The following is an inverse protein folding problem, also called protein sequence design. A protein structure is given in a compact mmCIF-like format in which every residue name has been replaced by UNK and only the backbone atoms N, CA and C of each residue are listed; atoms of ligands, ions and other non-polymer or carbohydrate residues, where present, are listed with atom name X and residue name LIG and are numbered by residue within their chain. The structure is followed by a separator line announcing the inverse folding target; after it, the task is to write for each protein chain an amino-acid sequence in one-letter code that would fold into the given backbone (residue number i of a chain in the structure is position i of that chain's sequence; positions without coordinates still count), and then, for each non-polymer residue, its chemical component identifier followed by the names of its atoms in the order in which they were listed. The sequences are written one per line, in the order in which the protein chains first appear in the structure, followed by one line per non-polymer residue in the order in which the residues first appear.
data_IF_536408361083
#
_entry.id   IF_536408361083
#
_cell.length_a   1.000
_cell.length_b   1.000
_cell.length_c   1.000
_cell.angle_alpha   90.00
_cell.angle_beta   90.00
_cell.angle_gamma   90.00
#
_symmetry.space_group_name_H-M   'P 1'
#
loop_
_entity.id
_entity.type
_entity.pdbx_description
1 polymer ?
#
# COMPACT_ATOMS: atom_id res chain seq x y z
N UNK A 1 -2.78 1.08 -12.26
CA UNK A 1 -4.34 0.32 -11.28
C UNK A 1 -5.10 0.35 -12.29
N UNK A 2 -5.75 1.40 -12.57
CA UNK A 2 -6.87 1.43 -13.48
C UNK A 2 -7.24 0.49 -14.64
N UNK A 3 -5.95 0.33 -15.48
CA UNK A 3 -5.66 -0.73 -16.21
C UNK A 3 -6.18 -2.41 -15.87
N UNK A 4 -5.41 -2.38 -14.75
CA UNK A 4 -5.02 -3.52 -14.25
C UNK A 4 -6.40 -4.06 -13.71
N UNK A 5 -7.10 -2.99 -13.57
CA UNK A 5 -8.39 -3.61 -12.55
C UNK A 5 -9.37 -2.47 -12.94
N UNK A 6 -10.01 -3.26 -14.00
CA UNK A 6 -10.73 -2.14 -14.85
C UNK A 6 -12.70 -1.78 -14.43
N UNK A 7 -13.09 -3.07 -13.19
CA UNK A 7 -13.98 -2.72 -12.43
C UNK A 7 -13.63 -2.66 -11.23
N UNK A 8 -12.32 -1.97 -11.10
CA UNK A 8 -12.21 -1.36 -9.43
C UNK A 8 -12.86 0.11 -9.68
N UNK A 9 -13.61 0.16 -8.36
CA UNK A 9 -13.85 1.85 -7.63
C UNK A 9 -12.57 2.09 -6.33
N UNK A 10 -12.15 3.31 -6.61
CA UNK A 10 -11.54 4.28 -5.92
C UNK A 10 -11.81 5.14 -5.32
N UNK A 11 -11.25 4.90 -3.96
CA UNK A 11 -11.31 6.48 -3.08
C UNK A 11 -10.00 6.86 -2.30
N UNK A 12 -9.55 7.94 -3.09
CA UNK A 12 -8.34 8.31 -2.92
C UNK A 12 -8.66 10.09 -2.14
N UNK A 13 -7.88 9.76 -1.10
CA UNK A 13 -7.67 11.14 0.31
C UNK A 13 -6.00 11.91 -0.42
N UNK A 14 -6.25 12.60 -0.19
CA UNK A 14 -5.16 14.01 -0.73
C UNK A 14 -5.95 15.05 -0.11
N UNK A 15 -4.92 16.16 0.15
CA UNK A 15 -4.93 17.20 1.21
C UNK A 15 -4.59 18.63 0.40
N UNK A 16 -3.44 17.88 -0.40
CA UNK A 16 -3.26 18.99 -1.52
C UNK A 16 -4.40 19.19 -2.55
N UNK A 17 -4.85 20.84 -3.34
CA UNK A 17 -5.70 21.20 -3.71
C UNK A 17 -4.93 21.02 -5.23
N UNK A 18 -3.05 21.45 -5.78
CA UNK A 18 -2.55 21.53 -6.26
C UNK A 18 -2.23 20.14 -7.32
N UNK A 19 -1.99 19.39 -6.05
CA UNK A 19 -1.94 17.43 -6.76
C UNK A 19 -3.88 17.15 -6.81
N UNK A 20 -4.54 17.59 -6.34
CA UNK A 20 -5.54 16.70 -6.74
C UNK A 20 -6.32 17.54 -8.09
N UNK A 21 -5.77 18.54 -8.45
CA UNK A 21 -5.70 19.60 -10.22
C UNK A 21 -5.22 18.73 -11.00
N UNK A 22 -4.20 18.58 -10.58
CA UNK A 22 -3.37 17.51 -11.51
C UNK A 22 -3.49 16.41 -11.91
N UNK A 23 -3.44 15.90 -10.74
CA UNK A 23 -3.96 14.11 -10.95
C UNK A 23 -5.30 14.30 -11.90
N UNK A 24 -6.15 15.55 -11.29
CA UNK A 24 -7.58 15.49 -12.87
C UNK A 24 -7.25 15.74 -14.01
N UNK A 25 -6.75 16.78 -14.40
CA UNK A 25 -6.66 17.42 -15.36
C UNK A 25 -5.43 16.73 -16.35
N UNK A 26 -4.35 16.02 -15.59
CA UNK A 26 -3.28 15.88 -16.76
C UNK A 26 -2.86 14.39 -16.09
N UNK A 27 -3.14 13.24 -15.47
CA UNK A 27 -2.78 11.99 -14.98
C UNK A 27 -4.15 10.82 -15.51
N UNK A 28 -5.65 11.76 -15.78
CA UNK A 28 -5.99 10.59 -16.38
C UNK A 28 -6.83 10.02 -15.30
N UNK A 29 -7.42 10.38 -14.34
CA UNK A 29 -8.17 9.96 -13.48
C UNK A 29 -9.44 9.80 -13.59
N UNK A 30 -10.22 8.57 -14.14
CA UNK A 30 -11.53 8.35 -14.34
C UNK A 30 -12.47 8.64 -13.02
N UNK A 31 -13.21 9.80 -13.27
CA UNK A 31 -13.94 10.87 -12.18
C UNK A 31 -15.19 9.44 -11.79
N UNK A 32 -15.48 8.89 -12.55
CA UNK A 32 -16.54 7.90 -12.90
C UNK A 32 -16.56 6.58 -11.92
N UNK A 33 -15.55 6.18 -11.48
CA UNK A 33 -14.72 5.00 -10.69
C UNK A 33 -13.81 5.79 -9.75
N UNK A 34 -13.68 6.76 -9.33
CA UNK A 34 -12.39 7.28 -8.46
C UNK A 34 -13.28 8.91 -7.91
N UNK A 35 -13.59 8.55 -6.48
CA UNK A 35 -13.88 9.82 -5.88
C UNK A 35 -12.88 10.27 -4.81
N UNK A 36 -12.17 11.40 -5.07
CA UNK A 36 -11.32 12.08 -4.60
C UNK A 36 -12.15 12.61 -3.41
N UNK A 37 -11.43 12.75 -2.12
CA UNK A 37 -11.78 13.37 -0.77
C UNK A 37 -10.42 14.33 -0.85
N UNK A 38 -11.01 15.49 -0.58
CA UNK A 38 -9.91 16.74 -0.12
C UNK A 38 -9.77 16.84 1.37
N UNK A 39 -9.34 15.93 1.75
CA UNK A 39 -8.83 16.08 3.38
C UNK A 39 -7.45 15.57 3.87
N UNK A 40 -7.11 15.69 5.20
CA UNK A 40 -5.93 15.27 5.72
C UNK A 40 -6.53 13.21 5.93
N UNK A 41 -5.41 12.31 5.38
CA UNK A 41 -5.56 11.00 5.49
C UNK A 41 -5.91 10.57 6.90
N UNK A 42 -5.35 10.81 8.01
CA UNK A 42 -5.65 10.77 9.44
C UNK A 42 -7.02 10.97 10.23
N UNK A 43 -7.46 12.25 9.57
CA UNK A 43 -8.70 12.57 9.80
C UNK A 43 -9.65 11.64 9.01
N UNK A 44 -9.60 11.42 8.29
CA UNK A 44 -10.45 10.64 6.81
C UNK A 44 -10.30 8.82 7.50
N UNK A 45 -9.28 8.43 7.97
CA UNK A 45 -9.11 7.04 8.42
C UNK A 45 -10.02 6.75 9.71
N UNK A 46 -9.64 8.12 10.89
CA UNK A 46 -10.45 7.82 12.22
C UNK A 46 -11.62 8.03 12.18
N UNK A 47 -12.71 8.88 11.00
CA UNK A 47 -13.68 9.31 10.84
C UNK A 47 -14.54 8.37 10.15
N UNK A 48 -14.02 7.11 9.48
CA UNK A 48 -14.32 6.75 8.40
C UNK A 48 -15.70 5.68 9.04
N UNK A 49 -16.40 5.51 8.27
CA UNK A 49 -17.61 4.56 8.79
C UNK A 49 -18.83 3.96 7.60
N UNK A 50 -17.75 4.31 6.15
CA UNK A 50 -18.59 3.67 5.08
C UNK A 50 -18.15 2.38 4.62
N UNK A 51 -18.41 1.88 3.73
CA UNK A 51 -17.93 0.32 2.78
C UNK A 51 -16.75 -0.21 3.49
N UNK A 52 -16.19 -1.26 3.53
CA UNK A 52 -15.27 -1.66 3.88
C UNK A 52 -14.35 -1.63 2.51
N UNK A 53 -13.20 -1.33 2.78
CA UNK A 53 -11.89 -1.56 1.38
C UNK A 53 -11.52 -3.08 1.24
N UNK A 54 -11.30 -3.75 0.30
CA UNK A 54 -11.08 -4.99 -0.13
C UNK A 54 -9.20 -4.65 -0.25
N UNK A 55 -8.70 -3.19 -0.40
CA UNK A 55 -7.64 -3.42 -0.44
C UNK A 55 -7.22 -1.48 -0.36
N UNK A 56 -6.23 -1.54 0.84
CA UNK A 56 -6.24 -0.18 1.36
C UNK A 56 -4.62 0.22 0.96
N UNK A 57 -4.03 1.38 0.48
CA UNK A 57 -3.15 2.21 0.03
C UNK A 57 -2.32 2.88 1.10
N UNK A 58 -1.80 2.51 1.86
CA UNK A 58 -0.57 4.11 2.37
C UNK A 58 0.28 4.64 2.28
N UNK A 59 0.31 5.39 1.07
CA UNK A 59 1.28 5.94 0.87
C UNK A 59 1.34 7.49 0.59
N UNK A 60 1.53 7.59 2.18
CA UNK A 60 1.55 9.40 2.96
C UNK A 60 3.06 10.02 2.98
N UNK A 61 3.59 10.72 2.39
CA UNK A 61 5.26 11.67 2.31
C UNK A 61 4.48 13.07 2.11
N UNK A 62 5.94 13.37 3.08
CA UNK A 62 5.75 15.02 3.16
C UNK A 62 7.28 14.73 2.97
N UNK A 63 7.57 16.20 2.47
CA UNK A 63 9.10 16.83 1.64
C UNK A 63 9.15 17.60 2.71
N UNK A 64 10.00 17.18 3.28
CA UNK A 64 11.28 18.43 4.31
C UNK A 64 12.76 18.34 4.21
N UNK A 65 13.36 19.36 3.91
CA UNK A 65 14.89 19.51 3.68
C UNK A 65 15.47 18.11 2.58
N UNK A 66 14.49 18.09 1.43
CA UNK A 66 14.74 17.25 0.37
C UNK A 66 15.36 15.48 0.99
N UNK A 67 14.50 15.32 1.64
CA UNK A 67 14.40 13.84 2.31
C UNK A 67 12.97 13.40 2.36
N UNK A 68 12.19 12.50 1.89
CA UNK A 68 10.99 11.97 1.76
C UNK A 68 11.31 10.83 3.19
N UNK A 69 10.04 11.47 4.06
CA UNK A 69 9.78 11.04 5.18
C UNK A 69 8.18 10.79 4.79
N UNK A 70 7.57 9.89 5.97
CA UNK A 70 6.38 9.50 6.07
C UNK A 70 5.61 10.72 7.02
N UNK A 71 4.15 11.04 6.61
CA UNK A 71 3.48 11.81 6.68
C UNK A 71 2.87 11.86 8.27
N UNK A 72 2.72 10.40 8.76
CA UNK A 72 2.30 9.88 9.37
C UNK A 72 3.22 8.46 9.72
N UNK A 73 3.89 8.57 11.49
CA UNK A 73 4.29 7.40 11.93
C UNK A 73 3.38 6.22 11.72
N UNK A 74 3.46 5.04 11.43
CA UNK A 74 3.40 3.82 11.33
C UNK A 74 2.86 3.04 12.69
N UNK A 75 2.47 3.74 13.34
CA UNK A 75 2.59 2.71 14.97
C UNK A 75 0.80 2.23 15.01
N UNK A 76 0.94 1.26 16.44
CA UNK A 76 -0.20 0.75 16.58
C UNK A 76 -1.67 1.23 15.90
N UNK A 77 -1.67 2.89 16.62
CA UNK A 77 -2.78 3.82 16.41
C UNK A 77 -3.70 4.04 15.13
N UNK A 78 -2.08 4.22 14.24
CA UNK A 78 -2.55 4.00 12.84
C UNK A 78 -2.94 3.05 12.18
N UNK A 79 -1.87 1.72 12.16
CA UNK A 79 -2.63 0.34 11.66
C UNK A 79 -3.79 0.23 12.10
N UNK A 80 -4.48 0.05 13.51
CA UNK A 80 -5.70 0.20 13.88
C UNK A 80 -6.56 0.54 12.74
N UNK A 81 -6.64 1.89 12.79
CA UNK A 81 -7.43 2.75 11.90
C UNK A 81 -7.50 2.08 10.28
N UNK A 82 -6.27 1.97 9.89
CA UNK A 82 -6.82 1.57 8.16
C UNK A 82 -7.17 0.33 8.40
N UNK A 83 -6.51 -0.69 9.55
CA UNK A 83 -7.30 -2.14 9.41
C UNK A 83 -8.89 -1.68 10.02
N UNK A 84 -9.53 -1.00 10.57
CA UNK A 84 -10.80 -0.69 10.57
C UNK A 84 -11.77 -0.45 9.20
N UNK A 85 -10.85 -0.25 8.49
CA UNK A 85 -11.22 0.24 6.95
C UNK A 85 -11.69 -0.39 5.88
N UNK A 86 -10.80 -1.60 6.17
CA UNK A 86 -10.26 -2.94 5.70
C UNK A 86 -11.63 -3.89 6.29
N UNK A 87 -12.24 -4.72 4.80
CA UNK A 87 -12.89 -6.23 4.77
C UNK A 87 -12.05 -7.12 5.50
N UNK A 88 -12.77 -7.92 5.70
CA UNK A 88 -11.65 -9.04 6.84
C UNK A 88 -10.94 -9.93 5.66
N UNK A 89 -11.03 -10.08 4.03
CA UNK A 89 -9.96 -10.53 3.22
C UNK A 89 -9.15 -9.80 3.11
N UNK A 90 -9.59 -8.00 3.39
CA UNK A 90 -8.99 -7.33 2.76
C UNK A 90 -7.19 -6.97 2.84
N UNK A 91 -6.55 -6.42 1.80
CA UNK A 91 -5.19 -6.63 1.87
C UNK A 91 -5.35 -4.98 2.14
N UNK A 92 -3.73 -4.99 3.13
CA UNK A 92 -3.05 -3.85 3.40
C UNK A 92 -1.61 -3.25 2.36
N UNK A 93 -1.34 -2.79 2.11
CA UNK A 93 0.04 -2.20 1.53
C UNK A 93 0.56 -0.53 2.07
N UNK A 94 1.88 -0.35 2.20
CA UNK A 94 2.07 0.87 2.85
C UNK A 94 3.37 0.80 2.70
N UNK A 95 3.66 1.73 2.41
CA UNK A 95 5.11 2.40 1.35
C UNK A 95 6.13 2.98 2.40
N UNK A 96 6.81 2.71 2.71
CA UNK A 96 7.92 3.14 3.79
C UNK A 96 9.41 3.84 2.77
N UNK A 97 9.73 4.97 3.47
CA UNK A 97 10.86 5.57 2.71
C UNK A 97 11.91 4.73 2.61
N UNK A 98 12.40 3.87 3.75
CA UNK A 98 13.65 2.70 3.30
C UNK A 98 13.49 1.62 4.71
N UNK A 99 13.97 0.94 4.89
CA UNK A 99 14.11 -0.57 5.22
C UNK A 99 14.08 -0.17 7.04
N UNK A 100 14.50 0.84 7.41
CA UNK A 100 15.20 1.59 9.11
C UNK A 100 13.47 2.10 9.42
N UNK A 101 12.61 2.45 8.62
CA UNK A 101 11.50 3.21 9.07
C UNK A 101 10.47 2.27 8.84
N UNK A 102 10.27 0.75 8.39
CA UNK A 102 9.74 -0.15 8.52
C UNK A 102 9.71 -1.16 9.88
N UNK A 103 11.29 -1.23 9.78
CA UNK A 103 11.50 -1.91 11.06
C UNK A 103 11.45 -1.12 12.44
N UNK A 104 11.18 0.23 12.31
CA UNK A 104 10.66 0.68 13.36
C UNK A 104 9.01 0.59 13.53
N UNK A 105 8.13 0.55 12.69
CA UNK A 105 6.96 0.52 12.51
C UNK A 105 6.32 -0.58 13.41
N UNK A 106 5.16 0.04 13.91
CA UNK A 106 4.22 -1.37 14.44
C UNK A 106 3.80 -2.42 13.01
N UNK A 107 4.74 -2.80 12.34
CA UNK A 107 4.20 -3.82 11.27
C UNK A 107 4.50 -5.25 11.90
N UNK A 108 5.89 -4.93 12.39
CA UNK A 108 6.16 -6.56 12.38
C UNK A 108 5.90 -6.87 13.64
N UNK A 109 5.31 -6.17 14.31
CA UNK A 109 4.47 -6.85 16.22
C UNK A 109 3.42 -6.83 15.36
N UNK A 110 2.22 -6.19 14.46
CA UNK A 110 1.61 -7.05 14.10
C UNK A 110 1.18 -8.22 13.33
N UNK A 111 1.94 -8.41 12.59
CA UNK A 111 2.11 -9.53 12.11
C UNK A 111 2.45 -10.62 12.85
N UNK A 112 3.22 -10.37 14.11
CA UNK A 112 3.48 -11.25 15.11
C UNK A 112 2.14 -11.75 16.33
N UNK A 113 1.10 -10.74 16.46
CA UNK A 113 -0.30 -10.73 17.01
C UNK A 113 -0.63 -11.58 16.57
N UNK A 114 -1.93 -12.37 17.38
CA UNK A 114 -3.05 -12.94 16.85
C UNK A 114 -4.02 -11.94 16.08
N UNK A 115 -3.87 -11.66 14.77
CA UNK A 115 -4.59 -10.96 14.17
C UNK A 115 -4.88 -11.32 12.78
N UNK A 116 -6.01 -10.41 11.71
CA UNK A 116 -5.99 -10.93 10.64
C UNK A 116 -5.34 -10.98 9.75
N UNK A 117 -3.89 -10.61 10.04
CA UNK A 117 -3.10 -10.94 8.44
C UNK A 117 -2.25 -11.84 9.14
N UNK A 118 -1.87 -12.76 8.13
CA UNK A 118 -1.75 -14.26 8.06
C UNK A 118 -0.05 -14.37 7.33
N UNK A 119 0.41 -13.37 6.39
CA UNK A 119 1.55 -12.99 5.95
C UNK A 119 1.85 -11.78 5.56
N UNK A 120 3.42 -11.55 5.38
CA UNK A 120 3.76 -9.96 5.50
C UNK A 120 4.56 -10.53 4.77
N UNK A 121 4.85 -9.28 3.63
CA UNK A 121 5.84 -9.24 2.77
C UNK A 121 6.47 -7.70 2.59
N UNK A 122 7.81 -7.39 2.73
CA UNK A 122 8.36 -6.36 1.99
C UNK A 122 9.02 -6.38 0.99
N UNK A 123 8.44 -5.94 -0.33
CA UNK A 123 9.05 -5.15 -1.69
C UNK A 123 9.93 -4.17 -1.89
N UNK A 124 10.66 -4.51 -2.68
CA UNK A 124 12.04 -3.42 -2.77
C UNK A 124 12.78 -3.76 -4.34
N UNK A 125 12.53 -2.97 -4.78
CA UNK A 125 13.12 -2.38 -6.17
C UNK A 125 14.99 -1.85 -5.72
N UNK A 126 15.80 -2.42 -6.46
CA UNK A 126 17.35 -1.88 -6.25
C UNK A 126 17.73 -1.00 -6.44
N UNK A 127 17.11 -0.24 -7.40
CA UNK A 127 16.89 1.28 -7.35
C UNK A 127 16.59 1.96 -6.70
N UNK A 128 15.95 1.62 -5.66
CA UNK A 128 15.55 3.00 -4.31
C UNK A 128 15.44 2.21 -3.19
N UNK A 129 15.23 3.07 -2.07
CA UNK A 129 15.27 2.70 -0.93
C UNK A 129 14.10 2.38 -0.19
N UNK A 130 13.18 3.22 -1.03
CA UNK A 130 11.69 2.60 -0.54
C UNK A 130 11.83 1.25 -0.08
N UNK A 131 10.34 0.69 0.68
CA UNK A 131 10.01 -0.63 1.16
C UNK A 131 8.45 -0.67 1.32
N UNK A 132 7.67 -1.63 0.11
CA UNK A 132 6.49 -1.19 0.54
C UNK A 132 5.79 -2.50 1.24
N UNK A 133 5.75 -2.53 2.38
CA UNK A 133 5.40 -3.57 2.84
C UNK A 133 3.24 -4.28 2.46
N UNK A 134 3.43 -5.37 2.30
CA UNK A 134 2.08 -5.75 2.30
C UNK A 134 1.68 -6.51 3.41
N UNK A 135 0.61 -6.77 3.34
CA UNK A 135 -0.04 -7.80 4.82
C UNK A 135 -1.48 -8.38 4.06
N UNK A 136 -1.12 -9.46 4.35
CA UNK A 136 -2.01 -10.77 3.41
C UNK A 136 -3.13 -11.25 4.54
N UNK A 137 -4.29 -11.55 4.36
CA UNK A 137 -5.58 -12.10 5.62
C UNK A 137 -5.23 -13.68 5.09
N UNK A 138 -4.37 -14.31 4.17
CA UNK A 138 -4.33 -15.54 4.02
C UNK A 138 -2.59 -15.98 3.96
N UNK A 139 -2.40 -17.71 4.21
CA UNK A 139 -0.83 -17.63 4.54
C UNK A 139 -0.40 -17.90 2.60
N UNK A 140 0.28 -17.11 2.45
CA UNK A 140 1.16 -16.93 1.21
C UNK A 140 2.72 -17.31 1.36
N UNK A 141 3.33 -17.72 0.29
CA UNK A 141 5.27 -17.49 -0.02
C UNK A 141 5.16 -16.78 -0.99
N UNK A 142 6.79 -16.36 -0.46
CA UNK A 142 7.26 -14.99 -1.78
C UNK A 142 6.90 -16.02 -3.36
N UNK A 143 7.02 -17.19 -3.25
CA UNK A 143 6.47 -17.77 -4.69
C UNK A 143 5.49 -18.26 -5.26
N UNK A 144 4.21 -17.83 -4.54
CA UNK A 144 3.21 -17.64 -4.69
C UNK A 144 3.00 -16.42 -5.65
N UNK A 145 3.55 -15.01 -4.62
CA UNK A 145 3.67 -13.91 -5.59
C UNK A 145 4.21 -14.10 -6.66
N UNK A 146 5.05 -14.71 -6.80
CA UNK A 146 5.91 -14.84 -8.05
C UNK A 146 5.39 -15.28 -9.36
N UNK A 147 4.60 -16.53 -8.89
CA UNK A 147 3.51 -17.30 -9.68
C UNK A 147 2.36 -16.29 -10.35
N UNK A 148 1.64 -15.42 -9.27
CA UNK A 148 1.32 -14.63 -9.54
C UNK A 148 1.41 -13.98 -10.89
N UNK A 149 2.33 -13.36 -10.54
CA UNK A 149 2.87 -12.20 -11.31
C UNK A 149 3.16 -12.62 -12.89
N UNK A 150 3.78 -13.98 -12.86
CA UNK A 150 3.89 -14.81 -14.05
C UNK A 150 2.60 -15.10 -14.57
N UNK A 151 1.57 -15.65 -14.06
CA UNK A 151 0.41 -15.93 -14.80
C UNK A 151 -0.59 -14.59 -15.34
N UNK A 152 -0.05 -13.38 -14.68
CA UNK A 152 -1.03 -12.20 -15.15
C UNK A 152 -0.29 -11.59 -16.36
N UNK A 153 -1.03 -11.57 -17.30
CA UNK A 153 -0.62 -11.62 -18.82
C UNK A 153 0.60 -10.40 -18.70
N UNK A 154 -0.21 -8.90 -18.57
CA UNK A 154 0.67 -7.64 -18.55
C UNK A 154 2.03 -7.52 -17.61
N UNK A 155 2.11 -8.20 -16.80
CA UNK A 155 3.00 -8.35 -15.16
C UNK A 155 3.79 -9.20 -16.40
N UNK A 156 3.78 -10.42 -16.44
CA UNK A 156 4.48 -11.22 -16.90
C UNK A 156 5.04 -10.49 -18.16
N UNK A 157 4.97 -10.18 -18.68
CA UNK A 157 5.49 -9.29 -20.06
C UNK A 157 6.43 -8.92 -19.27
N UNK A 158 6.41 -7.59 -18.44
CA UNK A 158 6.98 -6.37 -17.81
C UNK A 158 8.08 -7.53 -16.84
N UNK A 159 7.71 -8.57 -16.35
CA UNK A 159 8.83 -9.40 -15.58
C UNK A 159 9.86 -10.37 -17.01
N UNK A 160 9.32 -10.42 -17.93
CA UNK A 160 10.39 -10.92 -19.17
C UNK A 160 11.35 -9.86 -19.51
N UNK A 161 11.06 -8.79 -20.06
CA UNK A 161 11.57 -7.49 -20.17
C UNK A 161 12.46 -7.21 -19.42
N UNK A 162 12.53 -7.46 -18.23
CA UNK A 162 13.48 -7.03 -17.03
C UNK A 162 12.85 -5.72 -16.37
N UNK A 163 11.83 -4.94 -16.46
CA UNK A 163 11.11 -3.77 -16.40
C UNK A 163 10.85 -4.07 -15.40
N UNK A 164 10.28 -5.16 -14.53
CA UNK A 164 9.76 -5.64 -12.92
C UNK A 164 10.84 -6.08 -12.25
N UNK A 165 11.92 -5.03 -11.79
CA UNK A 165 13.11 -5.52 -11.10
C UNK A 165 12.55 -5.34 -9.87
N UNK A 166 12.35 -6.42 -9.15
CA UNK A 166 12.01 -6.75 -7.51
C UNK A 166 12.76 -7.17 -6.49
N UNK A 167 12.65 -7.21 -5.53
CA UNK A 167 13.18 -8.14 -4.35
C UNK A 167 11.80 -8.46 -3.23
N UNK A 168 11.69 -9.38 -2.91
CA UNK A 168 10.08 -10.42 -1.92
C UNK A 168 11.10 -11.15 -0.91
N UNK A 169 11.11 -10.16 0.35
CA UNK A 169 11.34 -10.95 1.72
C UNK A 169 10.02 -11.19 2.49
N UNK A 170 10.22 -12.02 3.45
CA UNK A 170 9.00 -12.02 4.18
C UNK A 170 9.49 -11.21 5.84
N UNK A 171 7.99 -10.73 6.14
CA UNK A 171 8.33 -9.55 7.59
C UNK A 171 7.85 -10.51 8.80
N UNK A 172 7.38 -11.42 8.41
CA UNK A 172 7.36 -12.39 9.53
C UNK A 172 8.25 -13.39 9.91
N UNK A 173 9.28 -13.43 9.41
CA UNK A 173 9.41 -14.53 9.81
C UNK A 173 10.71 -14.28 10.93
N UNK A 174 10.03 -15.26 11.99
CA UNK A 174 10.74 -15.17 12.96
C UNK A 174 12.58 -15.53 12.80
N UNK A 175 13.82 -14.86 13.32
CA UNK A 175 14.56 -15.48 13.45
C UNK A 175 14.50 -16.68 15.19
#
# INVERSE_FOLDING_TARGET
MQSLFPDATFTAIEQDPVHIEVATNHFGVDKRRTEIYRQDAQTFVMRYRGPLFDLVIDDLFIGSAGMPRRALECDHKWLKGLRKCLATDGILSINFADYAELKRSSVGEHLKARGPFLSGFGLRSPAIENVVATLLPFQAQSADLRAHLAATPDLAGLLKSDHLRFQVRRIDSRR
#
